data_IF_751017381806
#
_entry.id   IF_751017381806
#
_cell.length_a   1.000
_cell.length_b   1.000
_cell.length_c   1.000
_cell.angle_alpha   90.00
_cell.angle_beta   90.00
_cell.angle_gamma   90.00
#
_symmetry.space_group_name_H-M   'P 1'
#
loop_
_entity.id
_entity.type
_entity.pdbx_description
1 polymer ?
#
# COMPACT_ATOMS: atom_id res chain seq x y z
N UNK A 1 -13.20 -0.87 -4.37
CA UNK A 1 -11.94 -0.65 -3.43
C UNK A 1 -11.29 1.05 -4.00
N UNK A 2 -11.11 1.80 -3.42
CA UNK A 2 -10.72 3.10 -4.45
C UNK A 2 -9.33 3.74 -3.11
N UNK A 3 -8.49 3.14 -4.24
CA UNK A 3 -7.03 3.50 -4.29
C UNK A 3 -6.22 4.79 -4.58
N UNK A 4 -5.37 5.67 -4.12
CA UNK A 4 -4.60 6.59 -4.68
C UNK A 4 -3.02 6.64 -3.66
N UNK A 5 -2.33 7.44 -4.62
CA UNK A 5 -0.81 7.51 -4.18
C UNK A 5 -0.90 8.06 -2.81
N UNK A 6 -1.43 8.87 -1.95
CA UNK A 6 -1.94 9.42 -1.03
C UNK A 6 -1.78 8.12 -0.05
N UNK A 7 -2.75 7.39 -0.39
CA UNK A 7 -3.07 6.32 0.78
C UNK A 7 -1.89 5.29 0.23
N UNK A 8 -1.84 4.94 -0.76
CA UNK A 8 -0.37 3.85 -0.76
C UNK A 8 0.40 4.49 -0.53
N UNK A 9 1.21 5.60 -0.09
CA UNK A 9 2.24 6.09 0.65
C UNK A 9 2.44 5.79 2.19
N UNK A 10 1.02 5.41 2.85
CA UNK A 10 1.00 4.73 4.24
C UNK A 10 1.68 3.84 3.63
N UNK A 11 1.47 2.56 3.13
CA UNK A 11 1.49 1.35 3.29
C UNK A 11 3.22 0.91 2.87
N UNK A 12 3.38 1.98 1.79
CA UNK A 12 4.84 2.13 1.72
C UNK A 12 5.95 1.27 2.31
N UNK A 13 5.94 1.92 3.67
CA UNK A 13 6.70 1.77 5.28
C UNK A 13 5.74 0.47 5.95
N UNK A 14 5.22 -0.16 5.32
CA UNK A 14 4.75 -1.33 6.25
C UNK A 14 5.47 -2.53 6.29
N UNK A 15 5.36 -3.54 7.46
CA UNK A 15 6.48 -4.48 7.43
C UNK A 15 6.06 -5.34 6.44
N UNK A 16 6.44 -5.25 5.58
CA UNK A 16 6.48 -6.39 4.20
C UNK A 16 7.26 -7.26 4.31
N UNK A 17 7.32 -9.05 4.44
CA UNK A 17 5.84 -9.24 3.98
C UNK A 17 4.41 -9.10 4.86
N UNK A 18 3.77 -8.73 4.87
CA UNK A 18 2.76 -8.77 6.12
C UNK A 18 1.55 -9.27 5.30
N UNK A 19 0.70 -10.36 6.38
CA UNK A 19 -1.01 -10.22 6.35
C UNK A 19 -2.08 -8.92 6.06
N UNK A 20 -3.06 -9.20 5.37
CA UNK A 20 -4.25 -8.04 5.81
C UNK A 20 -4.05 -7.42 6.77
N UNK A 21 -4.19 -8.55 8.32
CA UNK A 21 -4.66 -8.08 9.59
C UNK A 21 -3.35 -7.11 10.12
N UNK A 22 -2.21 -7.95 9.66
CA UNK A 22 -0.81 -7.04 10.28
C UNK A 22 -1.24 -5.30 9.52
N UNK A 23 -1.19 -5.07 8.01
CA UNK A 23 -1.37 -4.14 7.33
C UNK A 23 -2.41 -3.24 7.93
N UNK A 24 -3.76 -3.43 8.22
CA UNK A 24 -4.54 -3.23 8.88
C UNK A 24 -4.59 -2.48 10.17
N UNK A 25 -3.51 -3.39 11.39
CA UNK A 25 -3.27 -2.82 12.15
C UNK A 25 -2.37 -1.96 12.32
N UNK A 26 -0.94 -2.10 11.11
CA UNK A 26 -0.49 -0.84 11.06
C UNK A 26 -0.76 0.46 10.40
N UNK A 27 -1.21 0.74 9.64
CA UNK A 27 -2.49 1.51 9.60
C UNK A 27 -3.13 2.66 10.96
N UNK A 28 -3.77 1.22 11.21
CA UNK A 28 -4.48 1.50 12.90
C UNK A 28 -3.37 2.31 13.96
N UNK A 29 -2.19 1.76 13.58
CA UNK A 29 -1.22 2.74 14.62
C UNK A 29 -0.24 3.70 14.44
N UNK A 30 0.18 3.60 13.16
CA UNK A 30 0.39 5.07 12.06
C UNK A 30 -0.45 5.84 12.30
N UNK A 31 -2.18 6.03 12.53
CA UNK A 31 -2.62 6.94 12.46
C UNK A 31 -3.19 6.96 10.70
N UNK A 32 -2.88 6.21 9.87
CA UNK A 32 -3.23 6.19 8.81
C UNK A 32 -5.07 6.70 8.25
N UNK A 33 -5.37 7.79 7.20
CA UNK A 33 -6.98 7.62 7.25
C UNK A 33 -7.51 6.42 7.12
N UNK A 34 -9.05 6.24 7.28
CA UNK A 34 -9.84 5.17 7.16
C UNK A 34 -10.13 4.62 6.27
N UNK A 35 -10.04 5.73 5.01
CA UNK A 35 -9.90 4.95 3.68
C UNK A 35 -8.95 4.18 3.44
N UNK A 36 -7.49 4.16 4.12
CA UNK A 36 -6.48 2.59 3.78
C UNK A 36 -6.95 1.36 4.57
N UNK A 37 -7.96 1.45 5.68
CA UNK A 37 -7.96 0.71 6.51
C UNK A 37 -9.62 -0.19 5.96
N UNK A 38 -10.59 0.99 5.37
CA UNK A 38 -12.03 0.37 4.42
C UNK A 38 -11.26 -0.50 3.67
N UNK A 39 -10.24 -0.05 2.66
CA UNK A 39 -9.58 -0.70 1.15
C UNK A 39 -9.16 -1.84 1.87
N UNK A 40 -8.41 -2.19 2.72
CA UNK A 40 -7.50 -3.37 3.35
C UNK A 40 -8.64 -3.85 3.56
N UNK A 41 -9.40 -4.11 4.42
CA UNK A 41 -10.77 -4.80 4.70
C UNK A 41 -11.40 -5.34 3.39
N UNK A 42 -11.82 -4.13 2.83
CA UNK A 42 -12.52 -4.96 1.39
C UNK A 42 -11.86 -5.98 0.25
N UNK A 43 -10.58 -6.15 0.90
CA UNK A 43 -9.63 -7.23 0.30
C UNK A 43 -9.86 -8.31 0.63
N UNK A 44 -10.31 -9.13 -0.52
CA UNK A 44 -10.46 -10.72 -0.11
C UNK A 44 -9.12 -11.81 0.94
N UNK A 45 -9.62 -12.05 1.87
CA UNK A 45 -8.77 -13.12 2.49
C UNK A 45 -8.20 -14.16 2.03
N UNK A 46 -7.15 -13.96 1.01
CA UNK A 46 -6.60 -15.29 0.19
C UNK A 46 -5.54 -16.52 1.74
N UNK A 47 -5.37 -15.51 2.42
CA UNK A 47 -4.45 -16.15 3.71
C UNK A 47 -3.26 -16.33 3.68
N UNK A 48 -2.66 -15.85 2.33
CA UNK A 48 -1.24 -15.11 2.12
C UNK A 48 -0.77 -14.16 2.37
N UNK A 49 0.35 -13.68 2.80
CA UNK A 49 0.92 -12.53 2.90
C UNK A 49 0.96 -12.03 1.75
N UNK A 50 0.86 -10.42 1.75
CA UNK A 50 1.21 -9.55 0.57
C UNK A 50 3.00 -9.27 0.70
N UNK A 51 3.59 -9.66 -0.50
CA UNK A 51 4.95 -9.25 -0.52
C UNK A 51 5.54 -7.36 -0.65
N UNK A 52 4.29 -6.98 -1.55
CA UNK A 52 3.97 -5.07 -1.76
C UNK A 52 2.81 -5.19 -1.85
N UNK A 53 3.00 -3.69 -2.10
CA UNK A 53 1.52 -2.68 -2.57
C UNK A 53 1.26 -3.18 -3.52
N UNK A 54 1.99 -3.70 -4.91
CA UNK A 54 1.40 -3.85 -5.69
C UNK A 54 0.85 -4.96 -6.26
N UNK A 55 1.06 -6.05 -5.40
CA UNK A 55 -0.39 -7.02 -4.91
C UNK A 55 -1.46 -6.93 -4.59
N UNK A 56 -1.82 -5.74 -3.67
CA UNK A 56 -3.32 -5.15 -3.45
C UNK A 56 -3.87 -4.44 -4.29
N UNK A 57 -3.04 -3.73 -4.54
CA UNK A 57 -3.38 -2.46 -5.72
C UNK A 57 -2.69 -2.47 -7.49
N UNK A 58 -2.80 -3.40 -8.30
CA UNK A 58 -2.35 -3.49 -9.23
C UNK A 58 -2.22 -2.63 -10.31
N UNK A 59 -3.03 -1.31 -9.88
CA UNK A 59 -2.37 0.25 -10.76
C UNK A 59 -1.78 0.79 -10.29
N UNK A 60 -1.32 0.23 -8.75
CA UNK A 60 -0.36 1.24 -8.29
C UNK A 60 0.66 1.74 -8.85
N UNK A 61 1.26 2.96 -9.65
CA UNK A 61 2.43 3.46 -10.44
C UNK A 61 3.32 3.10 -9.86
N UNK A 62 4.04 2.35 -10.45
CA UNK A 62 5.38 1.76 -10.55
C UNK A 62 6.41 3.29 -9.74
N UNK A 63 7.35 2.96 -8.91
CA UNK A 63 8.61 4.00 -8.94
C UNK A 63 9.21 4.41 -9.92
N UNK A 64 9.38 3.55 -11.24
CA UNK A 64 10.10 3.99 -12.56
C UNK A 64 9.15 4.72 -13.12
N UNK A 65 8.20 5.40 -12.87
CA UNK A 65 7.37 6.64 -13.03
C UNK A 65 7.47 8.00 -12.79
N UNK A 66 8.48 8.01 -11.30
CA UNK A 66 8.68 9.08 -10.84
C UNK A 66 10.29 9.12 -10.52
N UNK A 67 11.10 8.28 -11.30
CA UNK A 67 12.22 8.57 -12.00
C UNK A 67 11.93 9.35 -12.68
N UNK A 68 11.93 10.53 -12.86
CA UNK A 68 12.10 11.95 -13.51
C UNK A 68 13.95 12.14 -13.44
N UNK A 69 14.68 11.97 -14.23
CA UNK A 69 15.90 12.24 -14.52
C UNK A 69 16.85 13.20 -13.66
N UNK A 70 17.17 12.72 -12.73
CA UNK A 70 17.94 13.63 -12.38
C UNK A 70 19.22 14.29 -12.57
N UNK A 71 19.65 13.57 -13.74
CA UNK A 71 20.90 13.57 -14.36
C UNK A 71 20.77 14.56 -15.92
N UNK A 72 19.83 15.57 -15.76
CA UNK A 72 19.85 16.40 -16.87
C UNK A 72 20.29 18.25 -15.83
N UNK A 73 21.48 17.96 -15.05
CA UNK A 73 22.27 19.21 -15.13
C UNK A 73 23.22 19.06 -15.82
#
# INVERSE_FOLDING_TARGET
MYWTLELASYLEDAPWPASKDELIDFAMRTGAPLEVVENLQALEDEGESYDTIEEIWPDYPTKEDFFFNEDEY
#
